data_IF_227254847287
#
_entry.id   IF_227254847287
#
_cell.length_a   1.000
_cell.length_b   1.000
_cell.length_c   1.000
_cell.angle_alpha   90.00
_cell.angle_beta   90.00
_cell.angle_gamma   90.00
#
_symmetry.space_group_name_H-M   'P 1'
#
loop_
_entity.id
_entity.type
_entity.pdbx_description
1 polymer ?
#
# COMPACT_ATOMS: atom_id res chain seq x y z
N UNK A 1 18.11 63.98 -49.02
CA UNK A 1 17.03 62.76 -49.08
C UNK A 1 17.18 62.11 -47.83
N UNK A 2 17.30 62.07 -46.48
CA UNK A 2 17.40 60.90 -45.19
C UNK A 2 15.67 61.17 -44.73
N UNK A 3 15.40 59.76 -44.66
CA UNK A 3 14.30 59.46 -44.00
C UNK A 3 14.29 59.00 -42.31
N UNK A 4 13.98 59.76 -41.59
CA UNK A 4 14.12 59.48 -40.44
C UNK A 4 12.89 58.53 -39.84
N UNK A 5 13.77 57.14 -39.42
CA UNK A 5 12.02 56.47 -38.81
C UNK A 5 11.97 56.64 -37.69
N UNK A 6 10.98 56.65 -36.69
CA UNK A 6 10.45 56.98 -35.77
C UNK A 6 10.33 55.97 -34.91
N UNK A 7 11.44 55.35 -34.21
CA UNK A 7 11.03 54.37 -33.53
C UNK A 7 10.56 55.11 -32.20
N UNK A 8 8.67 54.37 -32.02
CA UNK A 8 8.03 54.67 -30.89
C UNK A 8 8.38 53.58 -29.54
N UNK A 9 8.75 53.93 -29.06
CA UNK A 9 9.16 53.38 -27.74
C UNK A 9 8.37 52.27 -27.08
N UNK A 10 8.03 51.55 -27.13
CA UNK A 10 7.64 50.28 -26.52
C UNK A 10 7.15 50.80 -25.19
N UNK A 11 6.18 50.59 -24.16
CA UNK A 11 6.47 50.96 -22.73
C UNK A 11 6.87 49.45 -22.40
N UNK A 12 7.77 49.41 -21.65
CA UNK A 12 8.23 47.74 -20.79
C UNK A 12 7.47 48.18 -19.59
N UNK A 13 6.60 47.65 -19.00
CA UNK A 13 6.20 47.37 -17.61
C UNK A 13 7.27 46.84 -16.70
N UNK A 14 7.87 47.83 -15.87
CA UNK A 14 9.07 47.14 -15.17
C UNK A 14 8.18 46.87 -13.98
N UNK A 15 8.10 45.91 -13.12
CA UNK A 15 8.09 45.13 -11.99
C UNK A 15 8.79 46.11 -10.83
N UNK A 16 8.07 46.55 -9.88
CA UNK A 16 8.73 47.08 -8.77
C UNK A 16 9.06 46.14 -7.44
N UNK A 17 10.34 46.47 -6.79
CA UNK A 17 11.18 45.60 -6.42
C UNK A 17 10.33 45.14 -4.88
N UNK A 18 9.19 46.22 -4.60
CA UNK A 18 8.09 46.07 -4.10
C UNK A 18 7.30 45.03 -4.18
N UNK A 19 6.73 45.24 -5.39
CA UNK A 19 5.68 44.25 -5.79
C UNK A 19 6.27 42.59 -5.96
N UNK A 20 7.18 42.52 -6.22
CA UNK A 20 7.74 40.84 -6.18
C UNK A 20 8.12 40.58 -4.54
N UNK A 21 7.83 41.50 -4.19
CA UNK A 21 8.32 41.38 -2.52
C UNK A 21 7.76 40.81 -1.84
N UNK A 22 6.17 41.52 -2.21
CA UNK A 22 4.57 41.18 -1.65
C UNK A 22 4.03 39.86 -1.92
N UNK A 23 4.59 39.78 -2.96
CA UNK A 23 3.86 38.62 -3.87
C UNK A 23 4.95 36.78 -3.56
N UNK A 24 6.19 37.30 -3.07
CA UNK A 24 6.95 36.09 -2.71
C UNK A 24 6.22 35.61 -1.10
N UNK A 25 5.91 37.04 -0.22
CA UNK A 25 5.78 36.95 1.22
C UNK A 25 4.18 36.15 1.55
N UNK A 26 3.01 36.40 0.25
CA UNK A 26 1.88 36.19 0.23
C UNK A 26 2.10 34.42 -0.07
N UNK A 27 3.13 34.13 -0.94
CA UNK A 27 2.80 32.43 -1.38
C UNK A 27 3.53 31.71 0.16
N UNK A 28 4.33 32.70 0.32
CA UNK A 28 5.49 31.47 1.50
C UNK A 28 4.44 31.82 2.79
N UNK A 29 3.50 32.74 2.85
CA UNK A 29 2.82 32.13 4.02
C UNK A 29 1.41 30.80 3.80
N UNK A 30 0.91 31.06 2.10
CA UNK A 30 0.06 30.13 1.87
C UNK A 30 0.60 28.77 2.18
N UNK A 31 2.47 28.56 1.46
CA UNK A 31 2.74 27.17 2.28
C UNK A 31 2.88 26.79 3.22
N UNK A 32 3.48 27.82 4.26
CA UNK A 32 3.45 27.45 5.43
C UNK A 32 2.56 26.94 5.59
N UNK A 33 0.90 27.30 5.99
CA UNK A 33 -0.11 26.83 5.79
C UNK A 33 -0.30 25.80 5.36
N UNK A 34 -0.11 25.43 4.44
CA UNK A 34 -0.55 24.33 3.33
C UNK A 34 0.62 22.92 3.59
N UNK A 35 1.50 22.99 4.10
CA UNK A 35 2.76 22.33 4.25
C UNK A 35 2.04 20.88 5.54
N UNK A 36 1.86 21.41 6.75
CA UNK A 36 1.23 20.87 7.40
C UNK A 36 0.08 20.15 7.28
N UNK A 37 -0.92 20.84 6.70
CA UNK A 37 -1.97 20.06 6.55
C UNK A 37 -2.04 18.93 5.58
N UNK A 38 -0.86 19.02 4.35
CA UNK A 38 -0.94 18.10 3.61
C UNK A 38 -0.45 16.82 4.37
N UNK A 39 0.27 16.96 5.19
CA UNK A 39 1.08 15.72 5.71
C UNK A 39 0.12 15.44 6.65
N UNK A 40 -0.32 15.50 7.49
CA UNK A 40 -2.03 15.43 8.26
C UNK A 40 -2.82 14.45 7.23
N UNK A 41 -2.99 15.10 6.38
CA UNK A 41 -4.33 14.71 5.12
C UNK A 41 -3.30 13.10 4.70
N UNK A 42 -2.01 13.10 4.21
CA UNK A 42 -1.47 11.96 3.84
C UNK A 42 -1.86 10.93 4.51
N UNK A 43 -1.26 11.13 6.09
CA UNK A 43 -1.45 10.20 6.98
C UNK A 43 -2.77 9.69 7.76
N UNK A 44 -3.82 10.17 7.30
CA UNK A 44 -5.10 10.29 7.71
C UNK A 44 -5.29 9.07 6.61
N UNK A 45 -5.19 9.36 5.33
CA UNK A 45 -5.67 8.61 3.78
C UNK A 45 -4.44 6.74 4.21
N UNK A 46 -3.44 7.11 4.89
CA UNK A 46 -2.80 5.93 5.16
C UNK A 46 -3.24 4.94 6.03
N UNK A 47 -3.87 5.39 7.46
CA UNK A 47 -4.44 5.03 8.42
C UNK A 47 -6.18 4.11 7.48
N UNK A 48 -6.85 5.37 6.84
CA UNK A 48 -7.80 4.98 6.29
C UNK A 48 -7.74 3.57 5.23
N UNK A 49 -6.77 3.01 4.52
CA UNK A 49 -6.39 2.08 4.07
C UNK A 49 -5.87 1.37 5.07
N UNK A 50 -4.94 1.38 6.09
CA UNK A 50 -5.10 0.43 6.84
C UNK A 50 -5.86 -0.21 7.38
N UNK A 51 -7.11 0.50 7.99
CA UNK A 51 -8.20 0.19 8.41
C UNK A 51 -9.08 -0.54 7.47
N UNK A 52 -9.18 -0.19 6.38
CA UNK A 52 -9.53 -0.82 5.07
C UNK A 52 -9.28 -2.45 5.03
N UNK A 53 -7.95 -2.29 4.88
CA UNK A 53 -6.94 -3.47 4.83
C UNK A 53 -7.74 -4.56 5.75
N UNK A 54 -7.37 -3.98 7.03
CA UNK A 54 -8.13 -5.31 8.45
C UNK A 54 -9.72 -5.22 8.09
N UNK A 55 -10.46 -4.60 8.41
CA UNK A 55 -11.97 -4.62 7.42
C UNK A 55 -12.06 -6.12 6.38
N UNK A 56 -10.84 -5.88 5.24
CA UNK A 56 -10.66 -7.07 4.40
C UNK A 56 -10.31 -8.27 4.70
N UNK A 57 -9.57 -8.36 5.63
CA UNK A 57 -8.91 -9.21 6.42
C UNK A 57 -10.19 -10.05 7.68
N UNK A 58 -10.69 -8.93 7.95
CA UNK A 58 -12.06 -10.14 8.97
C UNK A 58 -13.06 -9.85 8.05
N UNK A 59 -13.49 -9.61 7.16
CA UNK A 59 -14.21 -9.76 6.25
C UNK A 59 -14.25 -11.40 5.49
N UNK A 60 -12.81 -12.00 5.38
CA UNK A 60 -11.95 -12.75 4.84
C UNK A 60 -11.95 -14.00 5.67
N UNK A 61 -12.09 -13.87 6.83
CA UNK A 61 -12.13 -14.42 8.32
C UNK A 61 -13.33 -14.98 8.26
N UNK A 62 -14.51 -14.16 8.49
CA UNK A 62 -15.57 -14.54 8.12
C UNK A 62 -16.36 -15.31 7.50
N UNK A 63 -15.75 -15.37 6.30
CA UNK A 63 -16.33 -15.92 4.44
C UNK A 63 -15.75 -17.37 4.92
N UNK A 64 -14.50 -17.52 5.47
CA UNK A 64 -14.50 -18.85 5.65
C UNK A 64 -14.94 -19.70 6.51
N UNK A 65 -15.18 -18.79 7.69
CA UNK A 65 -15.76 -19.11 9.25
C UNK A 65 -17.06 -19.73 8.10
N UNK A 66 -18.13 -18.71 7.21
CA UNK A 66 -19.53 -19.23 6.85
C UNK A 66 -18.96 -20.37 6.15
N UNK A 67 -17.94 -20.80 5.13
CA UNK A 67 -18.07 -22.01 4.39
C UNK A 67 -17.42 -23.02 5.27
N UNK A 68 -16.71 -23.24 6.44
CA UNK A 68 -15.82 -24.18 6.71
C UNK A 68 -16.42 -24.77 8.19
N UNK A 69 -17.75 -23.33 8.89
CA UNK A 69 -18.01 -23.91 9.61
C UNK A 69 -17.07 -23.71 11.23
N UNK A 70 -15.88 -23.46 10.95
CA UNK A 70 -14.61 -23.48 11.69
C UNK A 70 -13.65 -21.94 11.22
N UNK A 71 -12.94 -21.46 12.04
CA UNK A 71 -11.89 -20.06 11.97
C UNK A 71 -10.66 -21.03 11.29
N UNK A 72 -9.91 -20.37 10.94
CA UNK A 72 -8.49 -20.59 9.74
C UNK A 72 -7.69 -21.39 11.33
N UNK A 73 -7.19 -22.44 11.00
CA UNK A 73 -5.70 -22.47 12.24
C UNK A 73 -4.86 -21.39 11.93
N UNK A 74 -4.27 -21.09 12.84
CA UNK A 74 -2.85 -19.84 12.91
C UNK A 74 -1.96 -20.82 12.92
N UNK A 75 -1.54 -22.03 12.57
CA UNK A 75 -0.32 -23.02 11.55
C UNK A 75 -1.13 -23.92 11.49
N UNK A 76 -0.32 -24.68 10.30
CA UNK A 76 -0.76 -25.74 9.60
C UNK A 76 0.90 -26.53 9.33
N UNK A 77 1.47 -26.94 10.32
CA UNK A 77 2.27 -27.62 9.80
C UNK A 77 2.67 -29.83 9.30
N UNK A 78 3.80 -29.89 9.13
CA UNK A 78 3.49 -31.48 9.07
C UNK A 78 4.49 -32.24 9.98
N UNK A 79 4.53 -32.92 10.59
CA UNK A 79 5.47 -33.58 11.51
C UNK A 79 6.73 -33.81 10.27
N UNK A 80 7.88 -33.96 10.68
CA UNK A 80 9.19 -34.28 10.02
C UNK A 80 9.19 -35.86 9.50
N UNK A 81 8.89 -36.20 10.60
CA UNK A 81 9.43 -37.97 10.82
C UNK A 81 8.49 -38.52 10.35
N UNK A 82 6.80 -38.43 10.59
CA UNK A 82 5.58 -39.25 10.53
C UNK A 82 5.15 -38.98 8.96
N UNK A 83 5.51 -37.41 8.89
CA UNK A 83 4.47 -37.33 7.79
C UNK A 83 2.84 -36.63 7.82
N UNK A 84 2.57 -36.55 8.94
CA UNK A 84 1.12 -36.15 9.58
C UNK A 84 1.15 -34.90 10.08
N UNK A 85 0.09 -34.50 10.16
CA UNK A 85 -0.15 -32.58 10.68
C UNK A 85 0.25 -32.66 12.09
N UNK A 86 0.88 -31.94 11.80
CA UNK A 86 0.86 -31.04 13.62
C UNK A 86 1.01 -29.72 13.69
N UNK A 87 0.22 -29.26 14.95
CA UNK A 87 0.44 -27.81 15.39
C UNK A 87 1.74 -26.95 15.26
N UNK A 88 2.52 -27.75 15.65
CA UNK A 88 4.18 -27.33 15.98
C UNK A 88 5.01 -28.25 14.80
N UNK A 89 4.37 -28.56 13.62
CA UNK A 89 4.79 -29.28 12.26
C UNK A 89 5.77 -28.17 11.32
N UNK A 90 6.80 -28.59 10.90
CA UNK A 90 7.33 -27.88 10.27
C UNK A 90 7.88 -28.56 8.76
N UNK A 91 7.76 -28.09 7.30
CA UNK A 91 7.27 -26.76 7.71
C UNK A 91 5.71 -26.66 7.21
N UNK A 92 4.91 -25.67 6.95
CA UNK A 92 3.53 -25.86 7.41
C UNK A 92 3.19 -24.05 6.70
N UNK A 93 1.88 -23.50 6.72
CA UNK A 93 1.38 -22.85 6.40
C UNK A 93 0.67 -21.98 7.63
N UNK A 94 0.66 -20.54 7.67
CA UNK A 94 -0.46 -19.90 8.44
C UNK A 94 -1.69 -19.20 8.02
N UNK A 95 -2.29 -19.02 8.94
CA UNK A 95 -4.14 -19.09 8.73
C UNK A 95 -4.21 -17.79 7.28
N UNK A 96 -3.05 -16.73 7.09
CA UNK A 96 -3.05 -16.15 6.02
C UNK A 96 -3.54 -16.60 4.65
N UNK A 97 -2.89 -17.72 4.65
CA UNK A 97 -2.69 -18.58 3.26
C UNK A 97 -3.83 -18.76 2.91
N UNK A 98 -4.85 -19.20 4.01
CA UNK A 98 -6.01 -20.33 3.92
C UNK A 98 -7.45 -18.96 3.46
N UNK A 99 -7.26 -17.67 3.71
CA UNK A 99 -7.90 -16.86 3.63
C UNK A 99 -7.57 -16.04 2.60
N UNK A 100 -6.81 -16.14 1.68
CA UNK A 100 -6.54 -15.25 0.33
C UNK A 100 -7.45 -15.54 -0.65
N UNK A 101 -8.14 -16.43 -1.09
CA UNK A 101 -9.26 -16.52 -1.71
C UNK A 101 -10.82 -15.08 -1.15
N UNK A 102 -10.81 -15.61 -0.37
CA UNK A 102 -11.77 -14.46 0.05
C UNK A 102 -11.23 -12.84 0.50
N UNK A 103 -10.01 -12.45 0.18
CA UNK A 103 -9.61 -11.63 0.09
C UNK A 103 -9.03 -10.64 -1.32
N UNK A 104 -9.75 -11.43 -2.28
CA UNK A 104 -9.65 -11.06 -3.68
C UNK A 104 -8.27 -11.63 -4.13
N UNK A 105 -7.55 -12.40 -3.55
CA UNK A 105 -5.83 -12.79 -4.22
C UNK A 105 -6.41 -14.59 -4.67
N UNK A 106 -7.47 -14.73 -4.90
CA UNK A 106 -7.84 -16.27 -5.47
C UNK A 106 -6.64 -16.58 -6.29
N UNK A 107 -6.40 -15.98 -7.43
CA UNK A 107 -4.71 -15.95 -8.75
C UNK A 107 -3.96 -16.38 -7.39
N UNK A 108 -3.46 -16.02 -6.50
CA UNK A 108 -2.58 -16.05 -5.69
C UNK A 108 -2.47 -17.29 -4.94
N UNK A 109 -3.93 -17.67 -5.00
CA UNK A 109 -3.82 -19.31 -3.25
C UNK A 109 -3.13 -20.54 -4.85
N UNK A 110 -4.73 -20.19 -6.16
CA UNK A 110 -4.80 -21.05 -7.17
C UNK A 110 -3.02 -21.60 -7.72
N UNK A 111 -2.34 -20.39 -8.40
CA UNK A 111 -1.08 -20.36 -8.98
C UNK A 111 0.35 -20.63 -8.03
N UNK A 112 0.27 -20.03 -7.05
CA UNK A 112 1.53 -20.07 -6.40
C UNK A 112 1.25 -20.58 -5.32
N UNK A 113 0.73 -20.94 -4.82
CA UNK A 113 0.31 -21.72 -3.05
C UNK A 113 0.29 -23.38 -3.98
N UNK A 114 1.28 -24.18 -3.20
CA UNK A 114 1.25 -25.74 -3.51
C UNK A 114 1.16 -26.16 -2.37
N UNK A 115 -0.38 -26.32 -1.30
CA UNK A 115 -0.56 -26.96 -0.33
C UNK A 115 0.02 -28.79 0.03
N UNK A 116 0.16 -29.43 -0.92
CA UNK A 116 0.52 -30.80 -1.08
C UNK A 116 2.47 -30.90 -0.99
N UNK A 117 2.87 -29.24 -1.23
CA UNK A 117 4.13 -29.36 -0.82
C UNK A 117 4.82 -28.64 0.44
N UNK A 118 5.94 -28.97 0.84
CA UNK A 118 6.56 -27.98 2.07
C UNK A 118 6.90 -27.04 1.17
N UNK A 119 6.28 -25.89 2.33
CA UNK A 119 6.26 -24.19 1.82
C UNK A 119 8.39 -23.82 1.42
N UNK A 120 8.87 -24.66 2.02
CA UNK A 120 10.67 -24.63 1.48
C UNK A 120 10.68 -25.60 0.01
N UNK A 121 9.75 -25.82 -0.48
CA UNK A 121 9.91 -26.16 -1.59
C UNK A 121 10.28 -25.32 -3.08
N UNK A 122 10.84 -25.33 -3.76
CA UNK A 122 11.23 -24.31 -4.75
C UNK A 122 9.95 -23.83 -5.71
N UNK A 123 8.41 -24.54 -5.59
CA UNK A 123 7.49 -24.33 -6.00
C UNK A 123 6.80 -23.48 -5.21
N UNK A 124 6.92 -23.42 -4.33
CA UNK A 124 6.42 -22.04 -3.21
C UNK A 124 7.41 -21.18 -3.10
N UNK A 125 8.68 -21.11 -3.94
CA UNK A 125 9.46 -19.83 -3.47
C UNK A 125 9.23 -18.31 -3.73
N UNK A 126 8.41 -18.20 -5.18
CA UNK A 126 7.69 -17.07 -5.53
C UNK A 126 6.91 -16.16 -4.07
N UNK A 127 5.46 -17.69 -3.96
CA UNK A 127 4.85 -17.13 -2.90
C UNK A 127 5.13 -16.46 -1.39
N UNK A 128 6.52 -16.84 -1.08
CA UNK A 128 7.23 -16.82 -0.01
C UNK A 128 7.58 -15.70 0.42
N UNK A 129 8.07 -14.74 -1.04
CA UNK A 129 8.04 -13.89 -1.27
C UNK A 129 7.32 -12.22 -1.41
N UNK A 130 5.92 -12.66 -2.28
CA UNK A 130 5.38 -11.88 -2.50
C UNK A 130 4.16 -10.81 -1.74
N UNK A 131 4.81 -9.93 -1.84
CA UNK A 131 4.18 -8.67 -0.67
C UNK A 131 2.75 -8.81 -1.25
N UNK A 132 1.66 -9.17 -0.13
CA UNK A 132 0.12 -9.01 -0.34
C UNK A 132 -0.03 -7.29 0.15
N UNK A 133 -0.60 -6.29 -0.16
CA UNK A 133 -0.74 -5.11 0.28
C UNK A 133 -2.21 -5.03 1.12
N UNK A 134 -2.48 -5.95 1.09
CA UNK A 134 -3.63 -6.10 2.16
C UNK A 134 -2.95 -6.35 3.27
N UNK A 135 -2.28 -7.64 3.58
CA UNK A 135 -1.49 -7.76 5.40
C UNK A 135 -0.59 -6.60 5.25
N UNK A 136 -0.63 -5.72 4.72
CA UNK A 136 0.77 -4.40 5.02
C UNK A 136 -0.22 -3.76 5.56
N UNK A 137 0.10 -2.38 6.19
CA UNK A 137 -0.75 -1.07 6.83
C UNK A 137 0.45 -0.04 6.45
N UNK A 138 -0.07 0.86 5.43
CA UNK A 138 0.38 2.29 4.96
C UNK A 138 1.41 2.76 6.14
N UNK A 139 0.71 2.89 7.26
CA UNK A 139 1.04 3.58 8.55
C UNK A 139 1.89 2.90 9.50
N UNK A 140 2.72 1.48 9.06
CA UNK A 140 3.25 1.02 9.82
C UNK A 140 4.60 1.40 9.58
N UNK A 141 5.94 1.56 10.17
CA UNK A 141 6.98 2.29 9.87
C UNK A 141 8.47 1.80 9.30
#
# INVERSE_FOLDING_TARGET
>A
MFTQKRYSPAATSGFTLVELLVVIAIIGILIALLLPAVQAAREAARRISCSNNMKQIGLGLHLYHDAFRQLPAGWMGFNRATGEPHWFGEPGWAWSAAILPYMEQHAVQETLLHFELPITDPANATARVLPIATFRCPSDP
#
